data_IF_934716284034
#
_entry.id   IF_934716284034
#
_cell.length_a   1.000
_cell.length_b   1.000
_cell.length_c   1.000
_cell.angle_alpha   90.00
_cell.angle_beta   90.00
_cell.angle_gamma   90.00
#
_symmetry.space_group_name_H-M   'P 1'
#
loop_
_entity.id
_entity.type
_entity.pdbx_description
1 polymer ?
#
# COMPACT_ATOMS: atom_id res chain seq x y z
N UNK A 1 -33.91 8.27 49.00
CA UNK A 1 -34.28 7.51 47.65
C UNK A 1 -33.97 8.40 46.44
N UNK A 2 -34.85 9.91 46.78
CA UNK A 2 -34.65 10.91 45.54
C UNK A 2 -32.89 11.11 44.98
N UNK A 3 -32.50 11.46 46.12
CA UNK A 3 -31.08 11.90 45.52
C UNK A 3 -30.10 10.83 44.63
N UNK A 4 -30.46 9.25 45.39
CA UNK A 4 -29.89 8.73 44.27
C UNK A 4 -30.05 8.10 43.09
N UNK A 5 -31.34 8.75 42.83
CA UNK A 5 -32.21 8.69 41.04
C UNK A 5 -31.44 9.74 40.77
N UNK A 6 -31.38 11.11 40.69
CA UNK A 6 -31.01 12.21 40.38
C UNK A 6 -29.25 11.76 40.02
N UNK A 7 -28.57 11.01 40.59
CA UNK A 7 -26.95 10.51 40.40
C UNK A 7 -26.61 9.61 39.19
N UNK A 8 -27.62 8.45 39.71
CA UNK A 8 -28.10 7.43 38.50
C UNK A 8 -28.18 7.79 37.09
N UNK A 9 -29.28 9.37 36.78
CA UNK A 9 -29.36 9.69 35.81
C UNK A 9 -27.96 10.55 35.19
N UNK A 10 -27.34 11.25 36.20
CA UNK A 10 -26.74 11.81 35.61
C UNK A 10 -24.98 11.24 35.00
N UNK A 11 -25.36 9.67 35.94
CA UNK A 11 -24.09 9.31 35.71
C UNK A 11 -23.93 7.99 34.02
N UNK A 12 -25.58 7.92 33.59
CA UNK A 12 -26.06 7.24 32.39
C UNK A 12 -25.89 8.16 31.25
N UNK A 13 -26.08 9.98 31.63
CA UNK A 13 -26.23 10.73 30.85
C UNK A 13 -25.16 11.22 30.58
N UNK A 14 -23.45 11.22 30.92
CA UNK A 14 -22.58 11.20 31.28
C UNK A 14 -21.63 9.42 30.63
N UNK A 15 -22.15 8.69 30.61
CA UNK A 15 -21.90 7.92 29.77
C UNK A 15 -22.33 7.71 28.45
N UNK A 16 -23.46 8.00 28.26
CA UNK A 16 -24.26 8.31 26.62
C UNK A 16 -23.23 9.58 25.91
N UNK A 17 -22.75 10.37 26.86
CA UNK A 17 -21.54 11.51 26.15
C UNK A 17 -20.72 11.32 26.16
N UNK A 18 -19.92 10.08 26.68
CA UNK A 18 -18.45 9.50 26.20
C UNK A 18 -19.32 8.83 24.88
N UNK A 19 -18.68 9.70 23.66
CA UNK A 19 -18.62 8.82 22.12
C UNK A 19 -17.92 7.74 22.79
N UNK A 20 -17.90 6.50 22.84
CA UNK A 20 -17.73 5.24 22.48
C UNK A 20 -16.64 4.92 21.70
N UNK A 21 -15.73 5.94 21.42
CA UNK A 21 -14.68 6.03 20.14
C UNK A 21 -13.38 5.46 20.33
N UNK A 22 -13.16 4.52 20.93
CA UNK A 22 -11.53 4.06 20.74
C UNK A 22 -11.09 4.28 19.33
N UNK A 23 -10.92 5.58 19.05
CA UNK A 23 -10.68 6.03 17.30
C UNK A 23 -9.33 5.14 17.04
N UNK A 24 -8.99 4.52 16.47
CA UNK A 24 -7.53 3.66 16.32
C UNK A 24 -6.35 5.16 15.82
N UNK A 25 -5.40 4.79 16.54
CA UNK A 25 -4.46 5.55 15.94
C UNK A 25 -4.44 6.44 14.18
N UNK A 26 -4.76 7.69 14.22
CA UNK A 26 -4.55 8.12 12.92
C UNK A 26 -3.52 8.27 12.36
N UNK A 27 -2.63 7.21 11.48
CA UNK A 27 -1.60 7.39 11.03
C UNK A 27 -1.76 8.50 9.57
N UNK A 28 -0.80 9.66 9.60
CA UNK A 28 -1.21 10.60 8.27
C UNK A 28 -0.50 9.80 7.03
N UNK A 29 0.56 8.99 7.75
CA UNK A 29 0.77 8.40 6.29
C UNK A 29 0.44 7.62 5.90
N UNK A 30 -0.87 7.11 6.39
CA UNK A 30 -1.74 6.15 5.81
C UNK A 30 -2.99 6.84 5.38
N UNK A 31 -3.62 7.88 5.65
CA UNK A 31 -4.48 8.64 4.95
C UNK A 31 -3.58 9.44 3.35
N UNK A 32 -2.44 9.47 3.45
CA UNK A 32 -1.70 10.02 2.50
C UNK A 32 -1.55 8.32 0.96
N UNK A 33 -1.24 7.53 2.08
CA UNK A 33 -1.12 6.04 1.07
C UNK A 33 -2.29 5.85 0.33
N UNK A 34 -3.42 5.51 1.38
CA UNK A 34 -4.85 4.87 0.93
C UNK A 34 -5.37 6.04 0.23
N UNK A 35 -5.09 6.95 -0.05
CA UNK A 35 -5.72 8.29 -0.95
C UNK A 35 -5.37 8.01 -2.41
N UNK A 36 -4.36 7.37 -2.52
CA UNK A 36 -3.84 6.65 -3.78
C UNK A 36 -4.40 5.84 -4.59
N UNK A 37 -5.01 4.65 -3.05
CA UNK A 37 -6.05 3.44 -3.37
C UNK A 37 -6.91 3.92 -4.64
N UNK A 38 -8.04 2.75 -5.64
CA UNK A 38 -9.01 2.92 -5.99
C UNK A 38 -10.37 3.20 -5.06
N UNK A 39 -11.26 3.95 -5.78
CA UNK A 39 -12.51 4.15 -4.98
C UNK A 39 -12.82 2.55 -4.95
N UNK A 40 -13.57 2.78 -3.60
CA UNK A 40 -14.19 1.00 -3.27
C UNK A 40 -12.94 -0.02 -2.58
N UNK A 41 -11.86 0.45 -2.90
CA UNK A 41 -10.93 -0.62 -2.36
C UNK A 41 -10.75 -0.73 -0.87
N UNK A 42 -11.06 -1.78 -0.28
CA UNK A 42 -11.72 -2.55 0.96
C UNK A 42 -10.57 -1.95 1.72
N UNK A 43 -9.45 -1.67 1.85
CA UNK A 43 -8.57 -1.32 2.64
C UNK A 43 -8.83 0.20 2.95
N UNK A 44 -9.70 1.26 1.91
CA UNK A 44 -9.89 2.92 2.08
C UNK A 44 -11.24 2.24 2.52
N UNK A 45 -12.11 1.70 2.52
CA UNK A 45 -13.22 1.46 3.16
C UNK A 45 -13.48 1.07 4.63
N UNK A 46 -12.75 0.35 4.96
CA UNK A 46 -12.74 -0.16 6.24
C UNK A 46 -11.32 0.71 7.11
N UNK A 47 -10.96 1.22 6.85
CA UNK A 47 -9.94 2.47 7.52
C UNK A 47 -10.89 3.49 7.74
N UNK A 48 -11.35 3.98 6.89
CA UNK A 48 -12.51 4.96 7.13
C UNK A 48 -13.60 5.03 8.36
N UNK A 49 -14.38 3.66 7.67
CA UNK A 49 -15.09 3.18 8.70
C UNK A 49 -14.65 2.92 10.60
N UNK A 50 -13.71 2.56 10.52
CA UNK A 50 -12.34 2.54 12.05
C UNK A 50 -12.31 3.86 12.61
N UNK A 51 -11.65 4.13 11.69
CA UNK A 51 -10.79 5.61 12.00
C UNK A 51 -11.83 6.84 11.98
N UNK A 52 -12.44 7.02 11.14
CA UNK A 52 -13.92 7.78 10.80
C UNK A 52 -13.38 9.04 10.15
N UNK A 53 -12.15 8.72 9.34
CA UNK A 53 -11.02 10.04 8.61
C UNK A 53 -11.66 10.88 7.31
N UNK A 54 -13.17 9.66 6.80
CA UNK A 54 -13.30 9.88 5.24
C UNK A 54 -12.46 10.21 4.13
N UNK A 55 -11.70 9.87 4.11
CA UNK A 55 -10.63 9.62 3.18
C UNK A 55 -11.38 9.32 1.44
N UNK A 56 -11.37 10.24 0.62
CA UNK A 56 -11.53 10.16 -0.66
C UNK A 56 -10.30 9.38 -1.23
N UNK A 57 -10.40 8.34 -2.48
CA UNK A 57 -9.70 8.22 -3.58
C UNK A 57 -9.75 9.55 -4.46
N UNK A 58 -8.10 9.88 -4.66
CA UNK A 58 -7.87 10.89 -5.05
C UNK A 58 -8.46 10.75 -6.69
N UNK A 59 -7.82 9.61 -7.05
CA UNK A 59 -8.12 9.10 -8.64
C UNK A 59 -9.13 7.40 -8.49
N UNK A 60 -10.14 7.82 -9.25
CA UNK A 60 -11.32 7.00 -9.21
C UNK A 60 -10.72 5.49 -9.52
N UNK A 61 -10.22 5.25 -10.12
CA UNK A 61 -9.69 4.18 -11.26
C UNK A 61 -7.81 3.94 -10.29
N UNK A 62 -7.91 4.46 -9.48
CA UNK A 62 -6.07 4.08 -8.45
C UNK A 62 -4.82 4.81 -9.16
N UNK A 63 -4.11 5.78 -8.61
CA UNK A 63 -3.01 6.05 -8.56
C UNK A 63 -2.18 4.65 -9.68
N UNK A 64 -1.65 5.16 -10.98
CA UNK A 64 -1.15 4.22 -12.12
C UNK A 64 0.49 4.05 -11.33
N UNK A 65 0.98 3.17 -11.95
CA UNK A 65 2.51 3.07 -12.17
C UNK A 65 3.14 3.98 -13.25
N UNK A 66 3.84 4.36 -13.21
CA UNK A 66 5.06 5.08 -14.01
C UNK A 66 6.38 4.88 -13.94
N UNK A 67 7.23 4.84 -14.60
CA UNK A 67 8.95 4.32 -14.07
C UNK A 67 9.53 5.60 -14.17
N UNK A 68 9.82 6.27 -13.41
CA UNK A 68 10.38 7.50 -13.02
C UNK A 68 9.26 8.49 -12.69
N UNK A 69 8.19 7.93 -12.14
CA UNK A 69 7.14 8.64 -11.96
C UNK A 69 7.35 8.99 -10.21
N UNK A 70 7.43 10.71 -10.20
CA UNK A 70 7.60 11.56 -8.85
C UNK A 70 6.54 12.46 -8.67
N UNK A 71 5.60 12.90 -9.85
CA UNK A 71 5.19 14.43 -10.10
C UNK A 71 3.90 14.40 -9.93
N UNK A 72 3.19 14.45 -8.42
CA UNK A 72 1.46 14.35 -8.51
C UNK A 72 0.95 15.20 -9.30
N UNK A 73 1.60 16.27 -9.94
CA UNK A 73 0.47 16.95 -10.61
C UNK A 73 0.55 16.38 -12.26
N UNK A 74 1.35 15.17 -12.55
CA UNK A 74 1.43 14.71 -13.70
C UNK A 74 0.55 13.45 -13.64
N UNK A 75 0.09 13.19 -12.88
CA UNK A 75 -0.74 11.70 -12.76
C UNK A 75 -1.99 11.83 -13.46
N UNK A 76 -2.12 11.21 -14.59
CA UNK A 76 -3.08 10.82 -15.53
C UNK A 76 -2.50 11.49 -16.82
N UNK A 77 -1.65 12.57 -16.92
CA UNK A 77 -1.51 12.96 -18.31
C UNK A 77 -0.20 12.27 -18.62
N UNK A 78 -0.55 12.19 -20.09
CA UNK A 78 0.40 11.89 -20.87
C UNK A 78 2.01 11.81 -21.31
N UNK A 79 2.95 10.79 -20.65
CA UNK A 79 4.54 11.06 -20.63
C UNK A 79 4.95 9.92 -21.54
N UNK A 80 5.68 10.33 -21.72
CA UNK A 80 7.03 9.15 -22.53
C UNK A 80 8.06 9.17 -21.25
N UNK A 81 8.21 7.34 -20.75
CA UNK A 81 9.46 7.57 -19.71
C UNK A 81 10.76 7.83 -20.53
N UNK A 82 11.56 8.43 -18.67
CA UNK A 82 13.11 8.57 -19.41
C UNK A 82 13.66 7.90 -19.80
N UNK A 83 13.81 6.29 -19.30
CA UNK A 83 14.53 5.48 -19.27
C UNK A 83 13.44 4.40 -20.20
N UNK A 84 14.03 2.91 -20.75
CA UNK A 84 13.02 2.31 -20.70
C UNK A 84 13.27 1.18 -19.60
N UNK A 85 12.43 -0.14 -19.91
CA UNK A 85 12.62 -0.88 -18.69
C UNK A 85 11.78 -2.58 -19.31
N UNK A 86 11.04 -3.07 -18.90
CA UNK A 86 10.76 -4.56 -19.37
C UNK A 86 9.08 -4.45 -19.54
N UNK A 87 8.71 -3.07 -18.80
CA UNK A 87 7.33 -2.83 -19.34
C UNK A 87 7.46 -1.05 -19.94
N UNK A 88 7.90 -0.53 -19.84
CA UNK A 88 8.14 1.18 -20.46
C UNK A 88 9.14 1.26 -21.84
N UNK A 89 8.81 1.62 -22.66
CA UNK A 89 9.53 2.18 -24.19
C UNK A 89 9.33 3.41 -24.08
N UNK A 90 10.55 4.39 -24.43
CA UNK A 90 11.01 5.64 -24.64
C UNK A 90 10.48 5.91 -25.78
N UNK A 91 10.07 5.36 -26.90
CA UNK A 91 9.10 6.19 -28.27
C UNK A 91 7.37 5.79 -27.63
N UNK A 92 7.00 4.84 -26.65
CA UNK A 92 5.85 4.91 -26.42
C UNK A 92 5.14 6.17 -25.32
N UNK A 93 3.77 6.49 -26.08
CA UNK A 93 3.07 7.44 -24.47
C UNK A 93 2.54 6.50 -23.49
N UNK A 94 2.23 6.87 -22.33
CA UNK A 94 1.37 6.11 -21.27
C UNK A 94 0.91 6.95 -20.49
N UNK A 95 0.07 6.60 -19.88
CA UNK A 95 -0.43 7.50 -18.52
C UNK A 95 0.29 7.75 -17.41
N UNK A 96 0.74 9.15 -16.66
CA UNK A 96 1.86 9.16 -16.04
C UNK A 96 1.48 8.85 -14.59
N UNK A 97 2.16 8.07 -13.80
CA UNK A 97 1.81 7.79 -12.46
C UNK A 97 3.04 7.51 -11.12
N UNK A 98 3.23 6.89 -10.68
CA UNK A 98 4.43 7.01 -9.83
C UNK A 98 5.17 5.89 -10.08
N UNK A 99 6.32 6.14 -9.34
CA UNK A 99 7.15 4.92 -9.14
C UNK A 99 7.12 4.66 -8.02
N UNK A 100 7.72 3.30 -7.36
CA UNK A 100 7.92 3.05 -5.96
C UNK A 100 8.25 4.05 -5.14
N UNK A 101 9.40 4.98 -5.34
CA UNK A 101 9.82 5.70 -4.68
C UNK A 101 9.34 7.11 -4.79
N UNK A 102 8.90 7.60 -5.91
CA UNK A 102 8.08 8.81 -5.95
C UNK A 102 6.81 8.53 -5.42
N UNK A 103 5.99 7.42 -5.19
CA UNK A 103 4.91 7.43 -3.82
C UNK A 103 5.54 7.38 -2.54
N UNK A 104 6.13 6.60 -2.29
CA UNK A 104 6.54 6.52 -0.74
C UNK A 104 7.02 7.86 -0.36
N UNK A 105 8.22 8.68 -1.05
CA UNK A 105 8.38 9.65 -1.02
C UNK A 105 7.03 11.16 -0.75
N UNK A 106 6.16 10.96 -1.73
CA UNK A 106 5.32 11.65 -1.87
C UNK A 106 4.06 11.34 -0.39
N UNK A 107 4.15 9.99 0.28
CA UNK A 107 3.52 10.05 1.52
C UNK A 107 4.38 10.64 2.10
N UNK A 108 5.14 10.50 2.48
CA UNK A 108 6.23 11.30 3.51
C UNK A 108 6.25 13.00 3.63
N UNK A 109 5.82 13.22 2.47
CA UNK A 109 5.87 14.80 2.16
C UNK A 109 4.27 15.15 2.67
N UNK A 110 3.54 14.50 1.83
CA UNK A 110 2.08 14.65 2.52
C UNK A 110 1.77 14.68 4.34
N UNK A 111 2.52 13.71 4.75
CA UNK A 111 2.60 13.35 6.13
C UNK A 111 3.10 14.58 7.24
N UNK A 112 3.93 15.04 6.00
CA UNK A 112 4.99 16.35 6.89
C UNK A 112 6.02 15.72 7.54
N UNK A 113 6.63 14.64 7.15
CA UNK A 113 8.23 14.45 6.99
C UNK A 113 8.73 14.78 5.76
N UNK A 114 10.23 14.76 6.19
CA UNK A 114 10.96 14.60 4.91
C UNK A 114 11.15 13.47 4.12
N UNK A 115 11.25 13.75 2.88
CA UNK A 115 11.24 12.78 1.69
C UNK A 115 12.44 12.24 2.56
N UNK A 116 12.20 10.35 2.18
CA UNK A 116 13.44 9.79 2.12
C UNK A 116 14.79 9.69 0.95
N UNK A 117 15.84 9.36 1.43
CA UNK A 117 16.72 9.56 0.02
C UNK A 117 16.13 8.24 -1.04
N UNK A 118 17.19 8.14 -2.05
CA UNK A 118 17.41 7.05 -2.61
C UNK A 118 17.34 5.86 -2.01
N UNK A 119 16.79 4.82 -2.61
CA UNK A 119 16.74 3.24 -1.94
C UNK A 119 18.10 2.78 -2.03
N UNK A 120 18.91 3.20 -2.82
CA UNK A 120 20.56 2.74 -2.91
C UNK A 120 21.20 3.23 -1.65
N UNK A 121 20.88 4.83 -1.43
CA UNK A 121 21.24 5.10 -0.10
C UNK A 121 20.87 4.78 1.32
N UNK A 122 19.19 4.31 1.52
CA UNK A 122 18.41 3.39 2.57
C UNK A 122 19.46 2.18 2.52
N UNK A 123 19.58 1.34 0.99
CA UNK A 123 20.67 0.46 1.46
C UNK A 123 21.91 0.25 1.96
N UNK A 124 21.88 1.51 2.15
CA UNK A 124 23.54 1.47 2.82
C UNK A 124 23.47 1.24 4.12
N UNK A 125 24.01 0.31 5.08
CA UNK A 125 24.17 0.26 6.40
C UNK A 125 25.18 1.59 7.20
N UNK A 126 25.78 1.70 6.19
CA UNK A 126 26.91 3.15 6.79
C UNK A 126 26.05 4.16 6.60
N UNK A 127 25.32 4.40 6.21
CA UNK A 127 24.18 5.95 6.27
C UNK A 127 23.09 5.45 6.96
N UNK A 128 22.40 6.42 7.37
CA UNK A 128 21.46 6.86 8.67
C UNK A 128 21.45 5.70 9.91
N UNK A 129 22.59 5.32 10.84
CA UNK A 129 23.03 5.12 11.61
C UNK A 129 21.68 5.34 12.72
N UNK A 130 20.82 6.66 12.81
CA UNK A 130 20.58 7.33 13.43
C UNK A 130 18.87 6.90 13.49
N UNK A 131 18.29 6.13 12.36
CA UNK A 131 17.09 5.64 11.98
C UNK A 131 16.74 4.40 12.73
N UNK A 132 16.14 3.97 13.08
CA UNK A 132 16.00 2.76 13.26
C UNK A 132 15.80 1.37 12.52
N UNK A 133 16.38 0.24 12.34
CA UNK A 133 17.04 -0.48 11.36
C UNK A 133 16.81 -1.23 12.08
N UNK A 134 15.83 -2.54 11.47
CA UNK A 134 15.62 -3.88 11.64
C UNK A 134 16.57 -4.49 10.92
N UNK A 135 16.95 -5.65 11.32
CA UNK A 135 17.28 -6.69 10.83
C UNK A 135 16.74 -7.03 9.33
N UNK A 136 17.58 -7.90 7.85
CA UNK A 136 16.90 -8.45 6.90
C UNK A 136 16.21 -9.80 7.80
N UNK A 137 15.09 -10.01 7.33
CA UNK A 137 14.56 -11.72 7.28
C UNK A 137 14.26 -11.90 5.91
N UNK A 138 14.69 -13.13 5.50
CA UNK A 138 14.26 -13.34 4.37
C UNK A 138 12.77 -13.85 4.25
N UNK A 139 12.50 -14.21 5.27
CA UNK A 139 10.88 -14.91 5.40
C UNK A 139 10.32 -14.19 7.12
N UNK A 140 9.40 -13.53 6.86
CA UNK A 140 8.94 -12.86 7.88
C UNK A 140 7.64 -13.88 8.51
N UNK A 141 6.74 -14.54 8.10
CA UNK A 141 4.99 -14.56 8.88
C UNK A 141 4.72 -13.68 9.39
N UNK A 142 4.26 -13.66 9.92
CA UNK A 142 3.47 -12.89 11.53
C UNK A 142 4.41 -12.77 11.84
N UNK A 143 5.73 -13.37 12.54
CA UNK A 143 6.78 -12.77 13.82
C UNK A 143 7.09 -11.18 13.00
N UNK A 144 7.47 -10.44 11.95
CA UNK A 144 7.43 -9.32 12.10
C UNK A 144 7.08 -8.00 12.71
N UNK A 145 5.38 -8.52 12.70
CA UNK A 145 4.67 -7.45 13.00
C UNK A 145 4.49 -7.01 14.49
N UNK A 146 5.12 -8.03 15.33
CA UNK A 146 6.26 -7.12 16.53
C UNK A 146 6.55 -6.19 17.08
N UNK A 147 7.89 -6.11 15.97
CA UNK A 147 8.50 -5.19 15.59
C UNK A 147 8.27 -4.18 14.85
N UNK A 148 7.70 -4.02 13.57
CA UNK A 148 7.38 -2.90 13.11
C UNK A 148 6.39 -1.88 13.39
N UNK A 149 6.15 -0.77 12.97
CA UNK A 149 4.95 0.09 13.06
C UNK A 149 4.53 0.57 12.02
N UNK A 150 3.69 0.81 11.86
CA UNK A 150 2.78 1.69 10.78
C UNK A 150 3.51 2.85 9.91
N UNK A 151 3.87 2.59 8.68
CA UNK A 151 4.86 3.88 8.17
C UNK A 151 6.58 3.44 7.79
N UNK A 152 6.74 2.62 8.67
CA UNK A 152 8.37 1.70 8.65
C UNK A 152 8.25 1.51 6.89
N UNK A 153 9.72 2.01 6.89
CA UNK A 153 9.42 1.32 4.69
C UNK A 153 10.40 0.42 5.22
N UNK A 154 10.45 -0.37 3.72
CA UNK A 154 11.34 -1.82 3.02
C UNK A 154 11.90 -1.41 1.84
N UNK A 155 13.33 -1.43 1.57
CA UNK A 155 14.21 -0.58 0.35
C UNK A 155 14.35 -2.33 0.09
N UNK A 156 14.61 -2.37 -1.05
CA UNK A 156 15.02 -3.68 -1.43
C UNK A 156 15.42 -3.78 -2.88
N UNK A 157 16.55 -4.68 -2.67
CA UNK A 157 17.43 -4.60 -3.85
C UNK A 157 17.08 -5.68 -4.36
N UNK A 158 16.97 -6.38 -5.55
CA UNK A 158 16.12 -7.51 -6.08
C UNK A 158 17.75 -8.36 -7.02
N UNK A 159 17.52 -9.44 -7.05
CA UNK A 159 18.59 -10.08 -7.52
C UNK A 159 19.28 -9.79 -8.97
N UNK A 160 18.50 -8.82 -10.03
CA UNK A 160 18.71 -8.39 -11.08
C UNK A 160 19.49 -6.85 -10.84
N UNK A 161 19.66 -6.68 -10.38
CA UNK A 161 19.74 -4.83 -9.58
C UNK A 161 19.02 -3.96 -9.26
N UNK A 162 17.27 -4.42 -9.83
CA UNK A 162 16.31 -3.29 -9.60
C UNK A 162 16.23 -3.23 -8.23
N UNK A 163 15.99 -1.77 -8.18
CA UNK A 163 15.69 -1.39 -6.82
C UNK A 163 13.72 -0.99 -6.38
N UNK A 164 13.52 -1.75 -5.42
CA UNK A 164 12.05 -1.44 -4.75
C UNK A 164 11.62 -0.70 -3.30
N UNK A 165 10.83 -0.04 -3.43
CA UNK A 165 10.24 0.38 -2.00
C UNK A 165 8.81 0.13 -1.52
N UNK A 166 8.41 -0.21 -0.06
CA UNK A 166 7.46 -0.21 -0.02
C UNK A 166 7.19 0.01 1.67
N UNK A 167 5.72 0.23 2.13
CA UNK A 167 5.67 0.66 3.50
C UNK A 167 4.86 -0.04 3.92
N UNK A 168 4.96 -0.64 5.33
CA UNK A 168 4.44 -1.34 6.14
C UNK A 168 2.80 -0.60 6.68
N UNK A 169 2.15 -1.31 6.22
CA UNK A 169 0.82 -0.68 6.95
C UNK A 169 -0.13 -1.07 8.07
N UNK A 170 0.35 -2.14 8.41
CA UNK A 170 -0.28 -3.19 9.79
C UNK A 170 -0.57 -4.50 9.07
N UNK A 171 -1.53 -5.13 9.70
CA UNK A 171 -2.28 -6.06 8.78
C UNK A 171 -3.71 -6.45 8.85
N UNK A 172 -4.30 -7.63 8.70
CA UNK A 172 -5.45 -7.59 8.08
C UNK A 172 -6.43 -7.05 9.04
N UNK A 173 -5.95 -7.42 10.45
CA UNK A 173 -6.66 -6.77 11.83
C UNK A 173 -7.16 -5.22 11.92
N UNK A 174 -5.71 -5.04 11.65
CA UNK A 174 -6.07 -3.08 11.70
C UNK A 174 -6.71 -2.59 10.59
N UNK A 175 -7.83 -3.63 9.85
CA UNK A 175 -8.83 -2.98 8.70
C UNK A 175 -10.13 -3.92 8.90
N UNK A 176 -10.28 -4.32 10.19
CA UNK A 176 -11.18 -4.73 10.76
C UNK A 176 -12.17 -6.13 10.63
N UNK A 177 -10.88 -6.83 9.71
CA UNK A 177 -10.93 -8.26 9.49
C UNK A 177 -10.50 -9.16 10.48
N UNK A 178 -10.78 -10.21 10.73
CA UNK A 178 -11.50 -11.23 11.88
C UNK A 178 -11.62 -12.41 11.54
N UNK A 179 -11.60 -13.71 12.12
CA UNK A 179 -11.74 -14.91 11.99
C UNK A 179 -12.81 -15.59 11.46
N UNK A 180 -13.54 -13.98 11.73
CA UNK A 180 -15.34 -14.78 11.16
C UNK A 180 -15.61 -14.23 10.06
N UNK A 181 -15.28 -12.91 9.56
CA UNK A 181 -15.50 -12.08 8.32
C UNK A 181 -14.34 -12.00 7.31
N UNK A 182 -13.89 -12.88 7.34
CA UNK A 182 -12.68 -12.86 6.26
C UNK A 182 -12.77 -14.20 5.54
N UNK A 183 -12.00 -14.57 4.22
CA UNK A 183 -12.12 -15.88 3.52
C UNK A 183 -11.66 -17.06 4.54
N UNK A 184 -12.15 -18.88 4.30
CA UNK A 184 -11.51 -19.28 5.38
C UNK A 184 -10.22 -19.59 4.62
N UNK A 185 -8.91 -19.12 3.15
CA UNK A 185 -8.17 -19.26 3.03
C UNK A 185 -7.69 -18.42 3.65
N UNK A 186 -7.82 -17.03 3.59
CA UNK A 186 -7.15 -16.11 3.98
C UNK A 186 -6.45 -16.04 5.66
N UNK A 187 -7.82 -16.53 6.41
CA UNK A 187 -7.68 -16.97 7.49
C UNK A 187 -6.44 -17.26 8.38
N UNK A 188 -5.31 -18.06 7.94
CA UNK A 188 -4.17 -17.95 8.38
C UNK A 188 -2.91 -17.01 8.32
N UNK A 189 -3.72 -16.11 7.57
CA UNK A 189 -2.45 -14.70 7.33
C UNK A 189 -3.22 -13.51 7.99
N UNK A 190 -4.20 -13.71 8.93
CA UNK A 190 -5.09 -12.59 9.48
C UNK A 190 -3.64 -11.82 10.24
N UNK A 191 -2.51 -12.25 10.72
CA UNK A 191 -1.50 -11.22 11.34
C UNK A 191 -0.03 -11.15 10.40
N UNK A 192 -0.33 -11.37 8.98
CA UNK A 192 0.77 -11.31 8.63
C UNK A 192 0.49 -9.59 7.75
N UNK A 193 2.16 -9.18 7.57
CA UNK A 193 2.31 -7.68 7.37
C UNK A 193 1.89 -7.39 6.02
N UNK A 194 1.04 -6.43 5.82
CA UNK A 194 0.49 -5.65 4.88
C UNK A 194 1.52 -4.53 4.02
N UNK A 195 2.08 -4.79 3.40
CA UNK A 195 2.56 -3.62 2.69
C UNK A 195 1.74 -2.53 1.25
N UNK A 196 1.67 -1.22 1.13
CA UNK A 196 1.52 -0.24 0.29
C UNK A 196 2.72 -0.21 -0.38
N UNK A 197 2.72 -0.24 -2.01
CA UNK A 197 3.28 0.37 -2.64
C UNK A 197 3.18 0.55 -4.14
N UNK A 198 3.46 1.34 -4.66
CA UNK A 198 3.02 1.42 -6.78
C UNK A 198 4.00 0.38 -7.43
N UNK A 199 3.91 -0.57 -7.92
CA UNK A 199 4.11 -1.49 -8.53
C UNK A 199 3.81 -1.98 -9.86
N UNK A 200 4.37 -3.19 -10.57
CA UNK A 200 4.00 -3.99 -11.88
C UNK A 200 2.49 -4.10 -10.97
N UNK A 201 1.71 -4.12 -11.79
CA UNK A 201 0.47 -5.31 -11.66
C UNK A 201 -0.93 -4.97 -12.48
N UNK A 202 -1.13 -6.04 -13.21
CA UNK A 202 -1.80 -6.53 -14.03
C UNK A 202 -3.40 -6.11 -14.10
N UNK A 203 -3.91 -6.13 -12.68
CA UNK A 203 -4.94 -5.66 -12.44
C UNK A 203 -5.43 -4.15 -13.28
N UNK A 204 -4.44 -3.40 -12.53
CA UNK A 204 -4.57 -2.04 -13.36
C UNK A 204 -4.48 -1.93 -14.68
N UNK A 205 -4.42 -2.93 -15.51
CA UNK A 205 -4.74 -3.00 -16.93
C UNK A 205 -5.28 -2.45 -17.81
N UNK A 206 -6.55 -3.61 -17.69
CA UNK A 206 -7.66 -3.65 -18.19
C UNK A 206 -8.77 -1.89 -17.78
N UNK A 207 -8.45 -1.82 -16.46
CA UNK A 207 -9.13 -0.68 -16.34
C UNK A 207 -9.08 0.68 -16.78
N UNK A 208 -7.41 0.53 -17.28
CA UNK A 208 -6.95 1.96 -17.71
C UNK A 208 -7.32 1.86 -19.12
N UNK A 209 -7.39 0.42 -19.91
CA UNK A 209 -7.41 0.30 -21.14
C UNK A 209 -9.02 0.61 -21.83
N UNK A 210 -9.61 0.36 -20.83
CA UNK A 210 -11.42 1.01 -21.22
C UNK A 210 -11.24 2.30 -20.69
N UNK A 211 -10.30 3.24 -19.72
CA UNK A 211 -10.35 4.82 -19.90
C UNK A 211 -9.80 4.84 -21.03
N UNK A 212 -8.93 4.45 -21.44
CA UNK A 212 -8.15 5.12 -22.78
C UNK A 212 -9.02 4.89 -23.85
N UNK A 213 -9.69 4.50 -24.03
CA UNK A 213 -10.66 3.43 -25.28
C UNK A 213 -11.68 5.05 -25.32
N UNK A 214 -12.24 4.70 -24.11
CA UNK A 214 -13.21 6.22 -23.79
C UNK A 214 -13.02 7.61 -23.65
N UNK A 215 -12.02 7.41 -23.77
CA UNK A 215 -11.25 9.05 -23.73
C UNK A 215 -10.76 9.29 -24.98
N UNK A 216 -10.89 8.49 -26.29
CA UNK A 216 -10.30 8.76 -27.69
C UNK A 216 -8.67 9.13 -27.69
N UNK A 217 -8.17 8.31 -26.99
CA UNK A 217 -6.68 7.83 -26.09
C UNK A 217 -5.89 7.09 -27.11
N UNK A 218 -6.08 6.48 -28.02
CA UNK A 218 -5.95 5.39 -29.11
C UNK A 218 -4.10 5.34 -29.36
N UNK A 219 -3.29 6.00 -29.13
CA UNK A 219 -2.48 5.79 -29.27
C UNK A 219 -1.34 5.85 -27.78
N UNK A 220 -2.25 6.01 -26.89
CA UNK A 220 -1.60 5.99 -25.32
C UNK A 220 -2.17 4.43 -24.54
N UNK A 221 -0.41 4.30 -24.46
CA UNK A 221 -0.43 2.55 -23.76
C UNK A 221 -0.73 3.03 -22.37
N UNK A 222 -2.16 1.70 -21.74
CA UNK A 222 -2.31 1.53 -20.30
C UNK A 222 -0.95 1.52 -19.85
N UNK A 223 -1.19 2.04 -18.42
CA UNK A 223 -0.03 1.62 -17.25
C UNK A 223 0.26 0.53 -16.92
N UNK A 224 1.39 -0.39 -16.55
CA UNK A 224 1.72 -1.82 -16.29
C UNK A 224 1.86 -1.64 -15.09
N UNK A 225 0.72 -1.41 -14.07
CA UNK A 225 0.50 -1.50 -12.72
C UNK A 225 -0.06 -0.19 -11.75
N UNK A 226 0.22 0.15 -10.67
CA UNK A 226 -0.72 1.04 -9.45
C UNK A 226 0.00 0.90 -8.57
N UNK A 227 -0.90 1.43 -7.61
CA UNK A 227 -0.92 1.32 -6.23
C UNK A 227 -1.64 0.62 -5.48
N UNK A 228 -1.24 -0.76 -4.87
CA UNK A 228 -1.63 -1.88 -4.68
C UNK A 228 -1.27 -1.69 -2.71
N UNK A 229 -1.92 -2.62 -2.30
CA UNK A 229 -1.71 -3.19 -1.50
C UNK A 229 -1.59 -4.77 -1.11
N UNK A 230 -0.52 -5.48 -0.86
CA UNK A 230 0.11 -6.65 -1.05
C UNK A 230 0.07 -7.87 0.66
N UNK A 231 0.25 -8.45 0.74
CA UNK A 231 0.10 -9.46 1.48
C UNK A 231 1.69 -9.98 1.73
N UNK A 232 2.61 -10.01 2.62
CA UNK A 232 4.29 -10.09 2.49
C UNK A 232 4.09 -11.69 3.37
N UNK A 233 5.05 -12.17 2.62
CA UNK A 233 5.41 -13.61 3.13
C UNK A 233 4.47 -14.63 2.96
N UNK A 234 3.21 -14.46 2.60
CA UNK A 234 2.46 -15.34 2.53
C UNK A 234 3.17 -16.43 1.45
N UNK A 235 2.53 -18.35 1.67
CA UNK A 235 3.48 -19.10 0.33
C UNK A 235 2.40 -18.59 -0.80
N UNK A 236 3.09 -19.17 -1.97
CA UNK A 236 2.33 -18.36 -3.10
C UNK A 236 1.58 -19.94 -3.65
N UNK A 237 2.65 -21.00 -3.03
CA UNK A 237 1.15 -21.79 -3.18
C UNK A 237 -0.15 -21.83 -2.23
N UNK A 238 0.11 -21.04 -1.31
CA UNK A 238 -1.37 -20.82 -1.32
C UNK A 238 -2.33 -20.46 -1.23
N UNK A 239 -1.97 -19.49 -2.37
CA UNK A 239 -2.94 -18.58 -3.32
C UNK A 239 -3.68 -19.00 -3.84
N UNK A 240 -4.89 -19.36 -3.90
CA UNK A 240 -5.98 -20.04 -4.61
C UNK A 240 -6.02 -19.59 -6.36
N UNK A 241 -5.71 -18.85 -6.57
CA UNK A 241 -5.48 -18.27 -8.21
C UNK A 241 -4.51 -17.12 -7.98
N UNK A 242 -4.14 -16.37 -9.78
CA UNK A 242 -3.75 -15.55 -9.92
C UNK A 242 -4.31 -14.10 -10.46
N UNK A 243 -3.22 -13.09 -10.74
CA UNK A 243 -4.07 -11.95 -11.42
C UNK A 243 -4.01 -12.10 -12.75
N UNK A 244 -4.98 -11.42 -13.75
CA UNK A 244 -5.41 -11.70 -15.14
C UNK A 244 -4.22 -11.32 -16.05
N UNK A 245 -4.44 -12.12 -16.68
CA UNK A 245 -2.55 -12.33 -17.72
C UNK A 245 -2.74 -10.98 -18.39
N UNK A 246 -1.57 -10.11 -18.66
CA UNK A 246 -1.78 -9.23 -19.32
C UNK A 246 -0.30 -9.54 -20.12
N UNK A 247 -0.09 -9.16 -21.32
CA UNK A 247 1.05 -9.22 -22.51
C UNK A 247 2.07 -8.51 -21.94
N UNK A 248 3.42 -9.07 -21.33
CA UNK A 248 4.30 -8.57 -20.92
C UNK A 248 4.53 -8.46 -19.12
N UNK A 249 3.35 -8.86 -18.67
CA UNK A 249 3.25 -8.68 -17.07
C UNK A 249 3.31 -10.10 -16.33
N UNK A 250 3.59 -10.14 -15.58
CA UNK A 250 3.96 -11.67 -14.73
C UNK A 250 2.09 -11.55 -13.97
N UNK A 251 2.13 -12.32 -13.68
CA UNK A 251 0.74 -13.28 -13.18
C UNK A 251 0.96 -12.86 -11.70
N UNK A 252 0.51 -12.94 -10.40
CA UNK A 252 0.49 -12.60 -8.93
C UNK A 252 -0.20 -13.28 -8.71
N UNK A 253 0.60 -14.14 -7.52
CA UNK A 253 -0.47 -15.09 -6.61
C UNK A 253 -1.17 -14.32 -5.43
N UNK A 254 -2.64 -14.73 -5.82
CA UNK A 254 -3.22 -13.72 -5.10
C UNK A 254 -4.99 -14.76 -4.21
N UNK A 255 -5.30 -13.91 -3.38
CA UNK A 255 -6.48 -14.27 -2.95
C UNK A 255 -7.41 -12.79 -3.26
N UNK A 256 -8.83 -13.91 -2.81
CA UNK A 256 -9.51 -12.88 -2.79
C UNK A 256 -10.40 -12.35 -1.84
N UNK A 257 -10.06 -10.76 -1.83
CA UNK A 257 -10.50 -10.03 -0.52
C UNK A 257 -11.79 -8.66 -0.80
N UNK A 258 -12.64 -9.44 -0.80
CA UNK A 258 -14.19 -8.53 -1.25
C UNK A 258 -13.71 -8.20 -2.69
N UNK A 259 -13.83 -8.88 -3.80
CA UNK A 259 -13.13 -8.65 -5.06
C UNK A 259 -12.16 -8.02 -5.52
N UNK A 260 -10.78 -7.68 -4.40
CA UNK A 260 -10.11 -7.08 -4.30
C UNK A 260 -8.91 -8.14 -4.63
N UNK A 261 -8.13 -8.38 -5.65
CA UNK A 261 -6.75 -9.09 -5.77
C UNK A 261 -5.51 -8.69 -4.88
N UNK A 262 -5.62 -9.40 -3.68
CA UNK A 262 -4.53 -9.48 -2.42
C UNK A 262 -3.76 -10.01 -2.80
N UNK A 263 -2.43 -9.46 -3.61
CA UNK A 263 -1.16 -10.17 -4.34
C UNK A 263 -0.75 -10.43 -3.29
N UNK A 264 0.23 -11.71 -3.58
CA UNK A 264 1.64 -11.67 -2.63
C UNK A 264 2.91 -11.25 -2.54
N UNK A 265 3.69 -10.66 -2.09
CA UNK A 265 4.75 -10.60 -2.32
C UNK A 265 5.37 -10.99 -1.56
N UNK A 266 6.79 -11.94 -1.97
CA UNK A 266 7.98 -12.53 -0.64
C UNK A 266 9.15 -12.07 -0.96
N UNK A 267 9.69 -11.65 0.11
CA UNK A 267 11.04 -11.20 0.07
C UNK A 267 12.08 -12.32 0.43
N UNK A 268 11.84 -13.50 -0.04
CA UNK A 268 12.80 -14.87 0.27
C UNK A 268 13.84 -14.63 -0.83
N UNK A 269 14.07 -14.04 -1.73
CA UNK A 269 15.16 -14.38 -2.85
C UNK A 269 15.81 -12.80 -3.08
N UNK A 270 15.01 -12.01 -2.31
CA UNK A 270 16.10 -10.43 -2.52
C UNK A 270 16.94 -10.63 -2.15
N UNK A 271 18.14 -9.60 -3.06
CA UNK A 271 19.75 -9.17 -3.19
C UNK A 271 20.10 -8.70 -1.62
N UNK A 272 19.18 -7.86 -1.14
CA UNK A 272 19.27 -7.37 0.30
C UNK A 272 17.80 -6.41 0.05
N UNK A 273 17.56 -6.99 1.65
CA UNK A 273 16.75 -6.19 2.38
C UNK A 273 16.87 -5.07 3.69
N UNK A 274 15.97 -3.97 3.64
CA UNK A 274 16.65 -3.03 4.89
C UNK A 274 15.26 -2.97 5.34
N UNK A 275 14.59 -3.25 6.40
CA UNK A 275 13.43 -1.84 7.08
C UNK A 275 14.21 -0.77 7.59
N UNK A 276 13.17 0.23 7.86
CA UNK A 276 13.83 1.32 7.99
C UNK A 276 12.31 2.41 8.89
N UNK A 277 12.58 2.22 10.06
CA UNK A 277 11.83 4.11 10.25
C UNK A 277 12.40 5.01 10.05
N UNK A 278 11.70 5.54 9.49
CA UNK A 278 12.41 7.25 8.13
C UNK A 278 11.22 8.50 9.20
N UNK A 279 12.08 9.02 10.20
CA UNK A 279 11.93 10.11 10.72
C UNK A 279 10.10 10.36 11.20
N UNK A 280 9.54 9.48 11.43
CA UNK A 280 8.57 9.27 12.10
C UNK A 280 8.30 9.66 13.44
N UNK A 281 8.16 10.62 13.96
CA UNK A 281 7.97 11.05 15.47
C UNK A 281 6.85 10.29 16.11
#
# INVERSE_FOLDING_TARGET
MKKFKGILLVLLAVMMLVPGFCRADRYRVLDAALSMLEEGNPFLVHYNEDTGADIKARYPLGCPYFWGGRHESRILHIASPEQASDYYQTDKQYLYGFDCAGFTRWIMAQAGYAEHDSISNLLDFNKYKEYVNYPASKVTGDDRTTELRVGDLVAILHPDGGHHIAMYIGTLLDYGYTRHNLPAKLVPYLYYPLLIHCTGSSDYYERYRTYLEENGMENVLPPFGGVVVTLLDAPASDAPYRTPAVEGLESEPCFDLEGYHLQVTSLENERRIRWIRWKQK
#
